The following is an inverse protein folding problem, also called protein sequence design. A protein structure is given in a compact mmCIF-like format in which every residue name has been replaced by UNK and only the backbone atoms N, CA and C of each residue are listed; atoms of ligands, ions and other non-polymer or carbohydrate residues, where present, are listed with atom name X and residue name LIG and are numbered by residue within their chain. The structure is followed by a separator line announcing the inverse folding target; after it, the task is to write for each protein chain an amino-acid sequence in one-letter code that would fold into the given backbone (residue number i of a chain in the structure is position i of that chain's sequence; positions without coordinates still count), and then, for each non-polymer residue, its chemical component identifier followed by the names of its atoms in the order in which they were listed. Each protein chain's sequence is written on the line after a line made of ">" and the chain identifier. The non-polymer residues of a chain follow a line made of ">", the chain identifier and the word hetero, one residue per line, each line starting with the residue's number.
data_IF_676985911410
#
_entry.id   IF_676985911410
#
_cell.length_a   1.000
_cell.length_b   1.000
_cell.length_c   1.000
_cell.angle_alpha   90.00
_cell.angle_beta   90.00
_cell.angle_gamma   90.00
#
_symmetry.space_group_name_H-M   'P 1'
#
loop_
_entity.id
_entity.type
_entity.pdbx_description
1 polymer ?
#
# COMPACT_ATOMS: atom_id res chain seq x y z
N UNK A 1 7.06 -8.54 -7.32
CA UNK A 1 6.97 -7.30 -8.07
C UNK A 1 6.31 -7.06 -8.97
N UNK A 2 5.39 -8.28 -9.67
CA UNK A 2 4.67 -8.63 -10.77
C UNK A 2 3.24 -7.69 -10.26
N UNK A 3 2.30 -7.90 -9.12
CA UNK A 3 1.51 -7.32 -8.62
C UNK A 3 1.49 -5.89 -8.23
N UNK A 4 2.26 -4.93 -8.12
CA UNK A 4 2.52 -3.59 -8.56
C UNK A 4 2.34 -3.02 -9.54
N UNK A 5 2.68 -3.75 -10.84
CA UNK A 5 2.72 -3.55 -12.22
C UNK A 5 1.62 -4.06 -12.71
N UNK A 6 0.59 -4.56 -11.87
CA UNK A 6 -0.20 -5.36 -12.46
C UNK A 6 -1.10 -4.77 -13.47
N UNK A 7 -2.16 -4.51 -14.53
CA UNK A 7 -3.15 -3.34 -15.59
C UNK A 7 -3.66 -3.09 -14.46
N UNK A 8 -4.04 -1.57 -15.06
CA UNK A 8 -2.90 -0.41 -15.73
C UNK A 8 -1.97 -0.33 -15.07
N UNK A 9 -0.54 -0.52 -16.06
CA UNK A 9 0.73 -0.13 -15.39
C UNK A 9 0.77 1.04 -15.15
N UNK A 10 0.67 1.95 -15.09
CA UNK A 10 0.75 3.50 -15.35
C UNK A 10 0.23 3.75 -13.93
N UNK A 11 -0.36 2.76 -13.00
CA UNK A 11 -0.80 3.22 -12.02
C UNK A 11 0.04 2.16 -10.37
N UNK A 12 1.41 1.58 -10.89
CA UNK A 12 2.02 1.13 -10.46
C UNK A 12 2.75 1.71 -8.99
N UNK A 13 3.46 3.82 -9.17
CA UNK A 13 3.52 4.61 -8.56
C UNK A 13 2.45 4.29 -7.36
N UNK A 14 1.29 4.02 -7.26
CA UNK A 14 0.31 4.28 -6.06
C UNK A 14 1.12 2.53 -5.34
N UNK A 15 1.31 1.16 -6.01
CA UNK A 15 1.81 0.83 -4.84
C UNK A 15 3.36 0.70 -4.40
N UNK A 16 4.38 1.08 -5.43
CA UNK A 16 5.54 1.87 -4.86
C UNK A 16 5.14 2.88 -3.47
N UNK A 17 4.52 4.15 -3.82
CA UNK A 17 4.56 4.85 -2.69
C UNK A 17 3.53 4.25 -1.45
N UNK A 18 2.74 3.80 -1.64
CA UNK A 18 1.85 2.55 -0.34
C UNK A 18 3.27 1.75 0.40
N UNK A 19 4.34 1.07 -0.26
CA UNK A 19 5.29 0.29 0.54
C UNK A 19 5.82 1.59 1.16
N UNK A 20 6.15 2.59 0.57
CA UNK A 20 7.14 3.22 1.05
C UNK A 20 6.58 3.93 2.46
N UNK A 21 5.22 4.40 2.60
CA UNK A 21 4.30 4.27 3.80
C UNK A 21 4.35 3.45 4.84
N UNK A 22 3.97 1.81 4.40
CA UNK A 22 4.03 1.26 5.28
C UNK A 22 5.15 0.95 5.83
N UNK A 23 6.45 1.10 5.25
CA UNK A 23 7.70 1.08 5.94
C UNK A 23 8.44 2.09 6.39
N UNK A 24 7.45 3.15 6.63
CA UNK A 24 7.94 4.44 7.19
C UNK A 24 9.15 5.28 6.93
N UNK A 25 9.26 5.39 5.49
CA UNK A 25 9.78 6.46 4.55
C UNK A 25 8.90 7.73 4.14
N UNK A 26 7.73 7.33 4.88
CA UNK A 26 6.63 8.78 4.65
C UNK A 26 5.69 8.43 5.49
N UNK A 27 5.23 9.57 6.46
CA UNK A 27 4.26 9.78 7.71
C UNK A 27 3.04 9.47 6.66
N UNK A 28 2.44 9.99 5.61
CA UNK A 28 0.97 9.84 5.02
C UNK A 28 1.18 8.84 3.75
N UNK A 29 -0.15 8.46 3.89
CA UNK A 29 -0.42 8.04 1.97
C UNK A 29 -0.94 8.62 1.27
N UNK A 30 -1.12 9.57 0.46
CA UNK A 30 -1.20 10.66 -0.23
C UNK A 30 -0.46 10.93 -1.42
N UNK A 31 -1.15 11.45 -3.02
CA UNK A 31 -0.47 11.55 -3.92
C UNK A 31 -0.68 12.81 -4.48
N UNK A 32 -0.06 13.37 -5.82
CA UNK A 32 -0.30 14.41 -6.44
C UNK A 32 -1.30 14.04 -7.63
N UNK A 33 -2.59 14.87 -7.66
CA UNK A 33 -3.86 14.51 -8.16
C UNK A 33 -4.41 13.17 -7.45
N UNK A 34 -4.20 13.05 -6.33
CA UNK A 34 -5.54 12.36 -5.49
C UNK A 34 -4.84 10.62 -6.32
N UNK A 35 -3.50 9.85 -6.63
CA UNK A 35 -3.57 8.54 -7.00
C UNK A 35 -3.46 8.07 -6.30
N UNK A 36 -3.15 8.30 -4.86
CA UNK A 36 -3.37 6.97 -3.85
C UNK A 36 -4.51 6.22 -4.10
N UNK A 37 -5.70 6.75 -4.77
CA UNK A 37 -7.28 6.23 -5.35
C UNK A 37 -7.18 5.47 -5.97
N UNK A 38 -6.10 5.33 -6.96
CA UNK A 38 -5.81 4.27 -8.12
C UNK A 38 -5.72 3.07 -8.51
N UNK A 39 -5.47 2.31 -6.61
CA UNK A 39 -5.79 1.17 -6.79
C UNK A 39 -6.50 1.19 -5.72
N UNK A 40 -7.59 0.01 -6.15
CA UNK A 40 -8.79 -0.50 -4.92
C UNK A 40 -8.09 -1.06 -3.63
N UNK A 41 -8.91 -0.93 -2.72
CA UNK A 41 -8.40 -1.35 -1.07
C UNK A 41 -8.04 -2.89 -1.54
N UNK A 42 -8.69 -3.78 -1.96
CA UNK A 42 -8.37 -5.46 -2.36
C UNK A 42 -6.90 -5.62 -2.66
N UNK A 43 -6.73 -4.55 -4.11
CA UNK A 43 -5.21 -4.53 -4.71
C UNK A 43 -3.97 -4.22 -3.73
N UNK A 44 -4.36 -2.95 -2.55
CA UNK A 44 -3.65 -2.51 -2.16
C UNK A 44 -3.42 -3.93 -0.52
N UNK A 45 -4.37 -4.36 -0.50
CA UNK A 45 -4.52 -5.48 0.59
C UNK A 45 -3.72 -6.94 0.49
N UNK A 46 -3.95 -6.78 -0.95
CA UNK A 46 -2.83 -8.01 -1.53
C UNK A 46 -1.25 -7.52 -1.55
N UNK A 47 -1.23 -6.65 -1.62
CA UNK A 47 0.01 -6.13 -1.96
C UNK A 47 0.67 -5.80 -0.22
N UNK A 48 -0.15 -5.68 0.61
CA UNK A 48 0.72 -5.95 2.14
C UNK A 48 1.32 -7.21 2.26
N UNK A 49 0.12 -8.19 2.31
CA UNK A 49 0.19 -9.70 2.23
C UNK A 49 1.60 -10.30 1.64
N UNK A 50 1.50 -9.53 0.11
CA UNK A 50 2.52 -10.22 -0.59
C UNK A 50 4.17 -9.58 -0.63
N UNK A 51 3.85 -8.23 0.12
CA UNK A 51 5.20 -7.67 1.18
C UNK A 51 5.76 -8.71 2.11
N UNK A 52 4.77 -8.96 2.89
CA UNK A 52 4.87 -9.99 4.30
C UNK A 52 5.77 -10.97 3.79
N UNK A 53 5.22 -11.40 2.82
CA UNK A 53 5.61 -13.11 2.48
C UNK A 53 7.08 -12.93 2.11
N UNK A 54 7.32 -11.71 0.89
CA UNK A 54 8.62 -11.59 0.79
C UNK A 54 9.51 -10.65 1.52
N UNK A 55 8.75 -10.70 2.69
CA UNK A 55 9.83 -10.57 3.96
C UNK A 55 10.55 -8.48 4.12
N UNK A 56 9.97 -7.91 3.26
CA UNK A 56 9.99 -6.29 2.91
C UNK A 56 9.20 -5.59 3.32
N UNK A 57 8.36 -5.57 4.61
CA UNK A 57 8.23 -4.90 5.64
C UNK A 57 9.18 -4.55 6.93
N UNK A 58 9.89 -3.14 6.88
CA UNK A 58 11.31 -3.65 7.99
C UNK A 58 10.69 -3.58 9.36
N UNK A 59 9.37 -2.76 9.60
CA UNK A 59 8.82 -2.92 10.93
C UNK A 59 7.07 -3.30 10.64
N UNK A 60 7.15 -4.90 11.37
CA UNK A 60 5.71 -5.55 10.78
C UNK A 60 4.43 -4.65 11.73
N UNK A 61 4.85 -4.35 13.22
CA UNK A 61 3.89 -3.45 13.84
C UNK A 61 3.29 -2.32 13.15
N UNK A 62 4.77 -1.61 12.62
CA UNK A 62 4.62 -0.63 12.39
C UNK A 62 3.37 -0.61 10.94
N UNK A 63 3.46 -1.33 10.20
CA UNK A 63 3.31 -1.83 8.95
C UNK A 63 1.58 -2.40 9.08
N UNK A 64 1.04 -3.10 10.06
CA UNK A 64 -0.19 -3.48 10.43
C UNK A 64 -0.32 -2.66 10.83
N UNK A 65 -0.30 -1.33 11.60
CA UNK A 65 -0.90 -0.39 12.23
C UNK A 65 -1.30 0.55 11.36
N UNK A 66 -0.16 0.81 10.10
CA UNK A 66 -0.79 1.56 9.19
C UNK A 66 -1.75 0.90 7.93
N UNK A 67 -1.58 -0.36 7.61
CA UNK A 67 -2.94 -1.26 6.99
C UNK A 67 -4.39 -0.87 7.65
N UNK A 68 -4.15 -0.60 9.03
CA UNK A 68 -5.32 -0.73 9.56
C UNK A 68 -6.13 0.49 9.54
N UNK A 69 -5.29 1.87 9.83
CA UNK A 69 -5.52 2.79 9.17
C UNK A 69 -6.50 2.84 7.75
N UNK A 70 -5.79 2.41 6.56
CA UNK A 70 -5.81 2.18 5.16
C UNK A 70 -7.37 1.59 4.75
N UNK A 71 -7.57 0.15 5.74
CA UNK A 71 -8.51 -0.27 5.93
C UNK A 71 -9.97 0.59 6.63
N UNK A 72 -9.75 1.11 7.71
CA UNK A 72 -10.56 1.79 8.38
C UNK A 72 -10.87 3.31 7.48
N UNK A 73 -10.72 3.88 6.89
CA UNK A 73 -10.51 4.61 5.88
C UNK A 73 -11.89 4.38 4.75
N UNK A 74 -11.03 3.36 4.21
CA UNK A 74 -11.95 2.01 3.53
C UNK A 74 -13.13 1.69 3.89
N UNK A 75 -13.87 2.04 4.82
CA UNK A 75 -14.52 1.76 5.43
C UNK A 75 -14.55 -0.13 6.11
N UNK A 76 -13.90 -0.53 6.25
CA UNK A 76 -13.84 -1.83 6.42
C UNK A 76 -13.10 -2.03 8.56
N UNK A 77 -13.87 -3.08 8.95
CA UNK A 77 -13.55 -2.69 10.77
C UNK A 77 -13.17 -3.82 11.12
#
# INVERSE_FOLDING_TARGET
>A
SRHVFKAPTRFYKTGAVFLAYLNGHQSHFRMVGGLESARSIVHLAELFRLADQAGVLRDPDLAVSRMRGVLAVAGVA
#
